data_IF_784333985565
#
_entry.id   IF_784333985565
#
_cell.length_a   1.000
_cell.length_b   1.000
_cell.length_c   1.000
_cell.angle_alpha   90.00
_cell.angle_beta   90.00
_cell.angle_gamma   90.00
#
_symmetry.space_group_name_H-M   'P 1'
#
loop_
_entity.id
_entity.type
_entity.pdbx_description
1 polymer ?
#
# COMPACT_ATOMS: atom_id res chain seq x y z
N UNK A 1 5.77 6.07 12.88
CA UNK A 1 4.06 5.35 12.30
C UNK A 1 3.43 5.93 10.96
N UNK A 2 4.39 5.30 10.07
CA UNK A 2 4.06 5.69 8.43
C UNK A 2 3.54 5.29 7.91
N UNK A 3 2.23 4.95 8.15
CA UNK A 3 1.05 3.91 7.80
C UNK A 3 0.45 4.10 6.42
N UNK A 4 0.88 5.95 6.17
CA UNK A 4 0.44 6.38 4.78
C UNK A 4 1.39 6.54 3.27
N UNK A 5 1.97 5.31 3.46
CA UNK A 5 2.75 5.27 2.22
C UNK A 5 2.36 4.02 1.41
N UNK A 6 2.28 4.68 -0.16
CA UNK A 6 1.93 3.77 -1.01
C UNK A 6 2.50 2.99 -1.49
N UNK A 7 2.34 1.24 -1.24
CA UNK A 7 3.12 0.32 -1.37
C UNK A 7 3.61 -0.08 -3.06
N UNK A 8 3.24 0.47 -3.56
CA UNK A 8 3.51 0.06 -5.22
C UNK A 8 4.56 1.63 -5.54
N UNK A 9 4.40 2.58 -4.78
CA UNK A 9 5.05 3.72 -6.02
C UNK A 9 6.00 4.52 -4.74
N UNK A 10 5.73 4.23 -3.18
CA UNK A 10 6.31 4.54 -2.32
C UNK A 10 5.77 5.72 -1.82
N UNK A 11 5.41 6.90 -2.65
CA UNK A 11 4.28 7.88 -2.64
C UNK A 11 4.05 8.42 -0.30
N UNK A 12 4.10 9.23 -0.28
CA UNK A 12 3.63 9.46 1.08
C UNK A 12 2.11 10.25 0.75
N UNK A 13 1.46 9.39 0.97
CA UNK A 13 -0.42 9.49 1.10
C UNK A 13 -0.54 10.29 2.11
N UNK A 14 -2.34 11.21 1.63
CA UNK A 14 -2.91 11.85 3.25
C UNK A 14 -3.79 10.52 3.48
N UNK A 15 -4.10 10.10 4.40
CA UNK A 15 -5.22 8.76 4.42
C UNK A 15 -6.44 9.23 3.83
N UNK A 16 -6.47 10.89 4.25
CA UNK A 16 -8.30 11.98 3.96
C UNK A 16 -8.22 11.74 2.41
N UNK A 17 -7.02 11.60 1.83
CA UNK A 17 -6.51 12.11 0.34
C UNK A 17 -6.19 10.62 -0.28
N UNK A 18 -6.31 9.40 0.07
CA UNK A 18 -6.37 8.32 -0.59
C UNK A 18 -7.28 7.82 -1.93
N UNK A 19 -6.90 7.39 -2.69
CA UNK A 19 -7.50 7.21 -3.56
C UNK A 19 -8.70 5.79 -3.27
N UNK A 20 -7.90 4.75 -2.57
CA UNK A 20 -9.22 3.22 -2.16
C UNK A 20 -7.90 3.13 -0.89
N UNK A 21 -8.48 2.26 0.05
CA UNK A 21 -8.14 1.47 0.66
C UNK A 21 -8.38 0.14 0.66
N UNK A 22 -7.30 -0.54 0.38
CA UNK A 22 -7.27 -2.43 -0.11
C UNK A 22 -6.79 -3.11 1.01
N UNK A 23 -8.00 -3.66 1.81
CA UNK A 23 -7.47 -4.97 2.63
C UNK A 23 -7.21 -6.09 2.40
N UNK A 24 -6.22 -6.62 2.59
CA UNK A 24 -5.32 -7.60 2.55
C UNK A 24 -4.34 -8.22 3.24
N UNK A 25 -4.28 -9.41 3.29
CA UNK A 25 -3.89 -10.38 4.37
C UNK A 25 -4.18 -9.58 5.55
N UNK A 26 -4.80 -9.18 6.24
CA UNK A 26 -5.23 -8.61 7.45
C UNK A 26 -4.93 -6.77 7.36
N UNK A 27 -4.16 -6.64 6.60
CA UNK A 27 -3.55 -5.34 6.79
C UNK A 27 -4.13 -4.68 5.49
N UNK A 28 -4.70 -2.96 6.06
CA UNK A 28 -4.87 -1.99 5.05
C UNK A 28 -3.49 -1.56 4.06
N UNK A 29 -4.21 -1.31 3.12
CA UNK A 29 -2.94 -0.71 1.79
C UNK A 29 -4.27 0.45 1.74
N UNK A 30 -3.39 1.78 1.67
CA UNK A 30 -3.26 2.64 1.17
C UNK A 30 -2.94 2.98 -0.42
N UNK A 31 -3.66 3.67 -1.40
CA UNK A 31 -3.21 3.53 -2.64
C UNK A 31 -3.77 5.08 -3.56
N UNK A 32 -2.31 6.10 -4.07
CA UNK A 32 -2.27 6.93 -4.17
C UNK A 32 -3.44 7.22 -5.73
N UNK A 33 -3.54 6.52 -6.77
CA UNK A 33 -4.46 6.56 -7.50
C UNK A 33 -4.83 4.89 -8.34
N UNK A 34 -5.73 5.13 -9.61
CA UNK A 34 -6.06 4.32 -9.74
C UNK A 34 -4.88 2.98 -10.97
N UNK A 35 -4.09 3.17 -11.11
CA UNK A 35 -3.06 2.65 -11.47
C UNK A 35 -2.23 1.81 -10.44
N UNK A 36 -2.19 2.22 -9.69
CA UNK A 36 -1.14 2.04 -7.87
C UNK A 36 -2.47 0.93 -7.54
N UNK A 37 -3.60 1.13 -8.10
CA UNK A 37 -4.99 0.17 -7.56
C UNK A 37 -4.52 -1.03 -9.02
N UNK A 38 -4.72 -0.56 -9.99
CA UNK A 38 -4.49 -1.90 -10.77
C UNK A 38 -3.18 -2.73 -10.47
N UNK A 39 -2.05 -2.01 -10.46
CA UNK A 39 -1.00 -2.61 -10.38
C UNK A 39 -0.69 -3.61 -8.38
N UNK A 40 -1.29 -2.94 -7.22
CA UNK A 40 -1.57 -3.88 -6.22
C UNK A 40 -2.40 -4.51 -6.45
N UNK A 41 -3.53 -4.71 -7.21
CA UNK A 41 -4.53 -5.86 -7.82
C UNK A 41 -3.94 -7.19 -8.37
N UNK A 42 -3.17 -6.53 -9.21
CA UNK A 42 -2.50 -7.41 -9.95
C UNK A 42 -1.44 -8.41 -9.47
N UNK A 43 -0.89 -7.93 -8.55
CA UNK A 43 0.64 -7.98 -7.76
C UNK A 43 0.19 -8.44 -6.25
N UNK A 44 -0.49 -8.14 -5.29
CA UNK A 44 -0.73 -7.73 -4.01
C UNK A 44 -0.09 -8.50 -2.91
N UNK A 45 0.81 -9.67 -3.18
CA UNK A 45 1.96 -10.66 -2.37
C UNK A 45 2.70 -9.71 -2.37
N UNK A 46 3.09 -9.20 -4.24
CA UNK A 46 4.33 -8.90 -3.86
C UNK A 46 4.77 -6.92 -2.97
N UNK A 47 3.77 -6.64 -3.25
CA UNK A 47 3.59 -5.27 -2.54
C UNK A 47 3.45 -5.24 -1.42
N UNK A 48 2.55 -6.23 -0.56
CA UNK A 48 2.42 -6.62 0.97
C UNK A 48 3.19 -7.24 1.59
N UNK A 49 4.23 -8.07 0.82
CA UNK A 49 5.69 -8.19 0.98
C UNK A 49 6.59 -7.08 1.77
N UNK A 50 6.57 -5.87 0.43
CA UNK A 50 7.16 -4.90 0.47
C UNK A 50 7.18 -4.39 1.86
N UNK A 51 5.91 -4.15 2.59
CA UNK A 51 5.44 -3.35 3.88
C UNK A 51 6.13 -4.30 5.07
N UNK A 52 6.59 -5.23 4.75
CA UNK A 52 6.88 -6.05 5.71
C UNK A 52 8.25 -6.62 6.13
N UNK A 53 9.39 -6.25 4.71
CA UNK A 53 10.59 -6.09 4.97
C UNK A 53 10.67 -4.73 5.85
N UNK A 54 10.36 -4.06 6.20
CA UNK A 54 11.04 -2.97 6.72
C UNK A 54 10.45 -2.74 8.48
N UNK A 55 9.99 -4.12 9.04
CA UNK A 55 10.30 -4.42 10.44
C UNK A 55 11.01 -5.57 10.31
N UNK A 56 12.30 -4.90 10.52
CA UNK A 56 13.42 -5.42 11.19
C UNK A 56 13.08 -6.48 12.31
N UNK A 57 14.43 -7.53 11.84
CA UNK A 57 15.16 -8.08 13.46
C UNK A 57 15.01 -7.46 14.71
#
# INVERSE_FOLDING_TARGET
MNKNIDPVCGKRINVNKAHIVIHFEGEDYLLCCPQCQKEFETQPRKYARKKQKNKGR
#
